data_IF_373960382211
#
_entry.id   IF_373960382211
#
_cell.length_a   1.000
_cell.length_b   1.000
_cell.length_c   1.000
_cell.angle_alpha   90.00
_cell.angle_beta   90.00
_cell.angle_gamma   90.00
#
_symmetry.space_group_name_H-M   'P 1'
#
loop_
_entity.id
_entity.type
_entity.pdbx_description
1 polymer ?
#
# COMPACT_ATOMS: atom_id res chain seq x y z
N UNK A 1 75.09 -48.44 -24.90
CA UNK A 1 74.11 -48.61 -24.02
C UNK A 1 73.74 -49.26 -22.74
N UNK A 2 73.53 -48.13 -22.08
CA UNK A 2 73.18 -48.30 -20.64
C UNK A 2 73.48 -46.95 -19.64
N UNK A 3 71.99 -47.48 -18.55
CA UNK A 3 72.36 -46.33 -17.16
C UNK A 3 71.26 -45.27 -17.81
N UNK A 4 70.03 -45.40 -17.66
CA UNK A 4 68.96 -43.96 -17.92
C UNK A 4 67.44 -44.81 -18.24
N UNK A 5 67.04 -45.18 -16.56
CA UNK A 5 65.81 -45.60 -16.60
C UNK A 5 65.53 -46.95 -15.44
N UNK A 6 65.66 -46.37 -14.12
CA UNK A 6 65.23 -47.04 -12.83
C UNK A 6 65.04 -45.90 -11.84
N UNK A 7 65.16 -44.62 -11.69
CA UNK A 7 64.82 -43.33 -10.85
C UNK A 7 63.85 -42.77 -11.11
N UNK A 8 62.37 -43.85 -11.59
CA UNK A 8 60.99 -43.12 -11.89
C UNK A 8 60.32 -43.48 -10.75
N UNK A 9 60.21 -45.14 -10.09
CA UNK A 9 59.17 -45.03 -9.21
C UNK A 9 59.22 -44.74 -7.96
N UNK A 10 60.18 -43.67 -7.44
CA UNK A 10 60.25 -43.34 -6.10
C UNK A 10 59.99 -41.79 -5.63
N UNK A 11 59.92 -41.01 -6.84
CA UNK A 11 59.57 -39.66 -6.87
C UNK A 11 58.09 -39.63 -6.75
N UNK A 12 57.57 -40.34 -7.81
CA UNK A 12 55.89 -40.81 -7.57
C UNK A 12 55.34 -40.49 -6.49
N UNK A 13 55.89 -41.57 -5.29
CA UNK A 13 55.00 -41.98 -4.23
C UNK A 13 55.39 -40.71 -3.32
N UNK A 14 56.26 -39.66 -2.91
CA UNK A 14 56.99 -38.73 -2.70
C UNK A 14 55.96 -37.35 -3.17
N UNK A 15 55.80 -37.48 -4.20
CA UNK A 15 54.80 -36.38 -4.97
C UNK A 15 53.18 -36.68 -4.19
N UNK A 16 52.87 -37.59 -4.09
CA UNK A 16 51.31 -37.96 -4.11
C UNK A 16 51.22 -37.86 -2.22
N UNK A 17 52.46 -38.41 -1.99
CA UNK A 17 52.70 -38.24 -0.04
C UNK A 17 52.23 -36.46 0.31
N UNK A 18 53.13 -36.10 -0.05
CA UNK A 18 53.22 -34.40 -0.13
C UNK A 18 52.16 -33.76 -0.59
N UNK A 19 51.31 -34.38 -1.93
CA UNK A 19 49.53 -33.88 -1.96
C UNK A 19 48.78 -34.17 -0.59
N UNK A 20 48.98 -35.61 -0.38
CA UNK A 20 47.69 -35.56 0.91
C UNK A 20 48.03 -35.13 1.98
N UNK A 21 49.31 -35.17 2.26
CA UNK A 21 50.12 -34.12 3.68
C UNK A 21 49.46 -32.86 3.60
N UNK A 22 49.33 -32.26 2.43
CA UNK A 22 49.29 -30.87 2.27
C UNK A 22 47.60 -30.43 2.15
N UNK A 23 47.00 -31.62 1.34
CA UNK A 23 45.59 -31.87 1.44
C UNK A 23 44.67 -32.05 3.38
N UNK A 24 45.38 -32.40 3.76
CA UNK A 24 45.43 -32.65 5.39
C UNK A 24 45.38 -31.42 6.63
N UNK A 25 46.40 -30.44 5.74
CA UNK A 25 47.03 -29.17 6.53
C UNK A 25 46.07 -28.15 6.58
N UNK A 26 45.08 -28.20 5.44
CA UNK A 26 44.18 -27.36 4.73
C UNK A 26 42.92 -27.42 5.43
N UNK A 27 42.62 -28.22 6.48
CA UNK A 27 41.40 -28.67 7.86
C UNK A 27 40.66 -27.28 8.21
N UNK A 28 41.11 -26.25 7.80
CA UNK A 28 40.78 -24.76 8.36
C UNK A 28 39.98 -24.33 6.94
N UNK A 29 39.79 -24.62 6.04
CA UNK A 29 39.07 -24.52 4.55
C UNK A 29 38.80 -24.87 3.67
N UNK A 30 37.36 -25.86 3.82
CA UNK A 30 36.94 -26.03 2.28
C UNK A 30 35.49 -24.81 2.02
N UNK A 31 35.13 -24.69 0.52
CA UNK A 31 35.09 -23.53 -0.27
C UNK A 31 33.75 -23.04 -0.21
N UNK A 32 33.22 -21.85 0.34
CA UNK A 32 31.86 -21.13 -0.43
C UNK A 32 30.45 -21.83 0.20
N UNK A 33 30.18 -21.22 1.31
CA UNK A 33 28.66 -20.50 1.63
C UNK A 33 29.34 -19.76 2.96
N UNK A 34 29.24 -18.58 3.05
CA UNK A 34 28.73 -17.62 4.27
C UNK A 34 27.93 -18.03 4.57
N UNK A 35 27.93 -19.25 5.60
CA UNK A 35 26.98 -19.47 6.22
C UNK A 35 26.31 -18.35 7.27
N UNK A 36 25.03 -17.50 6.32
CA UNK A 36 24.32 -16.62 6.41
C UNK A 36 23.86 -16.88 7.56
N UNK A 37 24.05 -16.43 8.95
CA UNK A 37 23.71 -17.26 10.66
C UNK A 37 21.80 -16.85 10.41
N UNK A 38 21.44 -17.78 10.47
CA UNK A 38 19.62 -17.90 10.39
C UNK A 38 19.91 -16.10 10.98
N UNK A 39 20.28 -16.02 12.31
CA UNK A 39 19.89 -14.37 12.24
C UNK A 39 20.46 -13.69 11.65
N UNK A 40 21.64 -13.64 10.98
CA UNK A 40 21.68 -11.97 9.62
C UNK A 40 20.56 -12.01 8.72
N UNK A 41 20.16 -13.53 8.02
CA UNK A 41 19.29 -13.40 7.14
C UNK A 41 17.91 -12.43 7.94
N UNK A 42 17.51 -13.08 9.44
CA UNK A 42 16.17 -13.35 10.04
C UNK A 42 16.38 -11.57 10.00
N UNK A 43 17.63 -10.73 10.43
CA UNK A 43 18.07 -9.10 10.19
C UNK A 43 17.82 -8.73 8.83
N UNK A 44 17.89 -9.54 7.78
CA UNK A 44 17.89 -8.56 7.05
C UNK A 44 16.61 -8.52 6.38
N UNK A 45 15.29 -9.64 6.63
CA UNK A 45 14.42 -10.07 6.09
C UNK A 45 13.20 -9.15 7.45
N UNK A 46 13.65 -8.57 8.65
CA UNK A 46 13.15 -7.50 9.59
C UNK A 46 13.44 -6.05 8.85
N UNK A 47 14.41 -5.97 8.52
CA UNK A 47 14.57 -4.48 7.77
C UNK A 47 13.96 -4.27 6.73
N UNK A 48 13.72 -5.70 5.80
CA UNK A 48 13.29 -5.71 4.26
C UNK A 48 11.84 -5.33 4.63
N UNK A 49 11.31 -6.17 5.69
CA UNK A 49 9.79 -5.74 6.41
C UNK A 49 9.54 -4.35 6.86
N UNK A 50 10.40 -4.05 7.59
CA UNK A 50 10.62 -2.63 8.65
C UNK A 50 10.43 -2.04 7.44
N UNK A 51 11.04 -1.59 5.94
CA UNK A 51 10.72 -0.65 4.57
C UNK A 51 9.40 -0.57 3.92
N UNK A 52 8.83 -1.97 3.65
CA UNK A 52 7.70 -2.21 2.96
C UNK A 52 6.38 -1.85 3.58
N UNK A 53 5.97 -2.06 4.92
CA UNK A 53 4.83 -2.17 5.02
C UNK A 53 4.53 -0.28 5.57
N UNK A 54 5.44 0.36 6.28
CA UNK A 54 5.45 1.78 5.71
C UNK A 54 5.76 2.35 4.39
N UNK A 55 5.97 1.75 3.82
CA UNK A 55 6.33 2.46 2.42
C UNK A 55 4.34 2.27 1.89
N UNK A 56 4.08 0.94 2.31
CA UNK A 56 2.52 0.44 1.40
C UNK A 56 1.86 1.51 2.94
N UNK A 57 2.00 1.49 4.01
CA UNK A 57 1.36 2.47 4.26
C UNK A 57 0.98 3.91 3.99
N UNK A 58 2.17 4.40 3.97
CA UNK A 58 2.69 6.37 3.29
C UNK A 58 1.52 6.24 1.91
N UNK A 59 2.24 5.13 0.89
CA UNK A 59 1.50 5.22 -0.84
C UNK A 59 -0.16 4.95 -0.20
N UNK A 60 -0.77 4.42 0.08
CA UNK A 60 -2.13 4.29 0.49
C UNK A 60 -2.71 5.45 1.58
N UNK A 61 -1.82 6.13 2.48
CA UNK A 61 -2.15 7.11 2.96
C UNK A 61 -2.52 8.33 2.08
N UNK A 62 -1.58 8.39 1.13
CA UNK A 62 -1.30 9.82 -0.23
C UNK A 62 -2.27 9.68 -1.60
N UNK A 63 -2.61 7.61 -1.51
CA UNK A 63 -3.59 7.71 -2.79
C UNK A 63 -4.96 8.02 -2.04
N UNK A 64 -4.80 7.62 -1.20
CA UNK A 64 -6.89 7.73 -0.46
C UNK A 64 -6.52 9.44 -0.41
N UNK A 65 -6.00 10.16 0.18
CA UNK A 65 -5.95 11.47 0.79
C UNK A 65 -6.21 12.04 -0.98
N UNK A 66 -5.28 11.94 -1.88
CA UNK A 66 -5.36 12.72 -3.59
C UNK A 66 -6.68 12.20 -3.74
N UNK A 67 -7.19 11.09 -3.57
CA UNK A 67 -8.81 10.91 -4.27
C UNK A 67 -9.95 11.56 -3.34
N UNK A 68 -9.60 11.69 -1.98
CA UNK A 68 -10.16 12.02 -1.52
C UNK A 68 -10.82 13.59 -1.64
N UNK A 69 -9.46 14.56 -1.74
CA UNK A 69 -9.40 15.76 -1.86
C UNK A 69 -10.26 16.27 -3.24
N UNK A 70 -9.59 15.36 -4.47
CA UNK A 70 -10.29 15.55 -5.55
C UNK A 70 -12.11 15.21 -5.46
N UNK A 71 -12.46 13.88 -5.01
CA UNK A 71 -13.73 13.88 -4.46
C UNK A 71 -14.74 14.81 -3.81
N UNK A 72 -14.33 14.77 -2.45
CA UNK A 72 -15.10 15.42 -1.38
C UNK A 72 -14.74 16.59 -1.84
N UNK A 73 -14.06 17.53 -2.68
CA UNK A 73 -14.17 19.01 -3.11
C UNK A 73 -15.03 19.05 -4.22
N UNK A 74 -15.01 18.11 -5.75
CA UNK A 74 -16.07 18.06 -6.09
C UNK A 74 -17.94 18.03 -5.86
N UNK A 75 -17.87 17.20 -4.78
CA UNK A 75 -18.92 17.51 -4.06
C UNK A 75 -20.02 19.28 -2.85
N UNK A 76 -18.27 19.38 -2.08
CA UNK A 76 -18.45 20.86 -2.13
C UNK A 76 -18.69 21.74 -3.36
N UNK A 77 -18.09 21.80 -4.09
CA UNK A 77 -18.56 22.79 -4.72
C UNK A 77 -20.07 22.47 -5.72
N UNK A 78 -20.47 21.36 -5.86
CA UNK A 78 -21.75 21.30 -6.18
C UNK A 78 -23.14 21.42 -4.70
N UNK A 79 -22.78 21.09 -3.64
CA UNK A 79 -23.70 21.49 -2.58
C UNK A 79 -23.30 23.14 -2.00
N UNK A 80 -22.01 24.23 -2.32
CA UNK A 80 -21.73 24.77 -1.47
C UNK A 80 -22.16 25.94 -2.57
N UNK A 81 -22.25 25.21 -4.72
CA UNK A 81 -22.20 26.56 -5.26
C UNK A 81 -23.95 26.68 -5.89
N UNK A 82 -24.63 26.02 -4.91
CA UNK A 82 -26.46 25.99 -5.53
C UNK A 82 -26.15 25.22 -7.03
N UNK A 83 -26.15 24.43 -6.93
CA UNK A 83 -25.82 23.35 -8.59
C UNK A 83 -25.18 23.86 -9.76
N UNK A 84 -25.02 25.52 -9.77
CA UNK A 84 -24.28 26.34 -10.42
C UNK A 84 -23.07 25.92 -11.28
N UNK A 85 -22.26 25.68 -10.13
CA UNK A 85 -20.65 25.68 -10.36
C UNK A 85 -20.36 23.98 -10.25
N UNK A 86 -21.37 23.39 -10.10
CA UNK A 86 -20.88 21.50 -10.11
C UNK A 86 -22.30 21.17 -10.17
N UNK A 87 -22.43 19.93 -11.09
CA UNK A 87 -23.56 18.74 -11.02
C UNK A 87 -22.90 17.18 -10.41
N UNK A 88 -23.90 16.43 -10.81
CA UNK A 88 -23.51 14.97 -10.31
C UNK A 88 -22.47 14.56 -11.51
N UNK A 89 -22.28 15.20 -12.69
CA UNK A 89 -21.40 14.68 -13.60
C UNK A 89 -20.11 15.09 -12.95
N UNK A 90 -19.61 16.04 -12.52
CA UNK A 90 -18.30 17.03 -11.98
C UNK A 90 -17.88 15.99 -10.55
N UNK A 91 -18.86 15.46 -9.57
CA UNK A 91 -18.83 14.12 -9.01
C UNK A 91 -18.26 13.23 -9.17
N UNK A 92 -18.88 12.86 -9.99
CA UNK A 92 -18.04 11.38 -10.84
C UNK A 92 -16.87 11.39 -11.36
N UNK A 93 -16.90 12.62 -12.10
CA UNK A 93 -15.36 12.82 -12.87
C UNK A 93 -14.89 12.88 -12.32
N UNK A 94 -14.62 14.02 -10.75
CA UNK A 94 -14.52 14.20 -9.66
C UNK A 94 -13.57 13.03 -8.56
N UNK A 95 -14.21 11.98 -8.57
CA UNK A 95 -14.12 11.01 -7.98
C UNK A 95 -13.63 9.99 -9.09
N UNK A 96 -13.70 9.98 -10.03
CA UNK A 96 -12.54 8.97 -11.29
C UNK A 96 -11.50 9.42 -11.57
N UNK A 97 -11.37 10.82 -11.85
CA UNK A 97 -10.10 11.36 -11.92
C UNK A 97 -9.05 11.24 -10.96
N UNK A 98 -9.82 11.82 -9.29
CA UNK A 98 -9.41 11.89 -8.54
C UNK A 98 -8.95 10.21 -8.18
N UNK A 99 -9.82 8.98 -8.04
CA UNK A 99 -8.74 7.70 -8.42
C UNK A 99 -7.56 7.66 -9.13
N UNK A 100 -7.52 7.58 -10.44
CA UNK A 100 -6.80 7.71 -11.62
C UNK A 100 -5.34 8.47 -11.03
N UNK A 101 -5.29 9.74 -10.39
CA UNK A 101 -4.50 10.41 -9.81
C UNK A 101 -3.80 9.32 -8.42
N UNK A 102 -4.63 8.76 -7.47
CA UNK A 102 -3.98 8.55 -6.66
C UNK A 102 -3.63 6.87 -7.21
N UNK A 103 -3.97 6.23 -8.20
CA UNK A 103 -3.61 4.95 -8.79
C UNK A 103 -2.09 5.46 -9.47
N UNK A 104 -1.94 6.60 -9.70
CA UNK A 104 -0.61 6.99 -10.14
C UNK A 104 0.61 7.51 -9.24
N UNK A 105 0.09 7.78 -7.88
CA UNK A 105 0.91 7.85 -6.68
C UNK A 105 1.25 6.94 -6.44
N UNK A 106 0.53 5.70 -5.80
CA UNK A 106 0.38 4.28 -5.08
C UNK A 106 0.69 3.33 -5.64
N UNK A 107 0.09 3.24 -7.20
CA UNK A 107 0.17 1.68 -7.70
C UNK A 107 1.55 1.51 -7.85
N UNK A 108 3.08 1.69 -7.82
CA UNK A 108 4.04 1.59 -8.18
C UNK A 108 4.37 0.61 -6.57
N UNK A 109 3.40 1.22 -5.48
CA UNK A 109 4.32 0.67 -4.19
C UNK A 109 3.39 0.06 -3.51
N UNK A 110 1.94 0.17 -3.46
CA UNK A 110 0.81 -0.36 -2.81
C UNK A 110 0.28 -1.10 -3.18
N UNK A 111 0.26 -0.86 -4.89
CA UNK A 111 -1.18 -1.38 -5.95
C UNK A 111 -2.10 -0.53 -5.81
N UNK A 112 -2.02 0.53 -5.25
CA UNK A 112 -2.91 1.53 -4.98
C UNK A 112 -4.43 0.85 -4.55
N UNK A 113 -4.65 0.20 -3.56
CA UNK A 113 -6.22 -0.35 -3.08
C UNK A 113 -7.46 0.78 -3.12
N UNK A 114 -6.49 1.48 -1.80
CA UNK A 114 -7.29 3.03 -1.39
C UNK A 114 -8.71 2.98 -1.04
N UNK A 115 -8.83 1.87 -0.94
CA UNK A 115 -10.27 1.40 -0.74
C UNK A 115 -10.04 -0.06 0.80
N UNK A 116 -10.19 -0.28 2.06
CA UNK A 116 -10.54 -1.30 2.68
C UNK A 116 -11.63 -2.22 2.00
N UNK A 117 -12.77 -1.99 1.16
CA UNK A 117 -13.22 -3.39 0.73
C UNK A 117 -12.36 -4.17 -0.23
N UNK A 118 -11.98 -3.16 -1.68
CA UNK A 118 -10.24 -3.90 -2.29
C UNK A 118 -9.45 -4.55 -1.55
N UNK A 119 -8.65 -3.92 -0.36
CA UNK A 119 -8.08 -4.96 0.07
C UNK A 119 -7.95 -5.72 0.80
N UNK A 120 -9.69 -6.15 1.64
CA UNK A 120 -10.07 -7.03 2.25
C UNK A 120 -10.37 -8.21 0.91
N UNK A 121 -10.66 -7.89 -0.33
CA UNK A 121 -11.55 -8.62 -1.18
C UNK A 121 -9.35 -9.53 -2.05
N UNK A 122 -8.84 -8.60 -1.71
CA UNK A 122 -7.28 -9.33 -2.21
C UNK A 122 -6.79 -10.23 -1.11
N UNK A 123 -7.22 -9.64 0.12
CA UNK A 123 -7.16 -10.74 0.91
C UNK A 123 -7.28 -12.02 1.20
N UNK A 124 -8.90 -12.31 0.83
CA UNK A 124 -9.50 -13.07 0.49
C UNK A 124 -9.61 -14.16 -0.60
N UNK A 125 -9.03 -13.64 -1.82
CA UNK A 125 -8.39 -14.19 -3.05
C UNK A 125 -6.84 -14.39 -2.99
N UNK A 126 -6.33 -14.49 -1.76
CA UNK A 126 -4.93 -14.66 -1.57
C UNK A 126 -4.10 -14.15 -2.19
N UNK A 127 -4.25 -12.92 -2.63
CA UNK A 127 -3.64 -12.03 -3.19
C UNK A 127 -2.94 -10.96 -2.47
N UNK A 128 -2.93 -10.99 -1.12
CA UNK A 128 -2.29 -10.12 -0.10
C UNK A 128 -2.07 -10.92 1.43
N UNK A 129 -1.19 -10.75 2.15
CA UNK A 129 -0.93 -11.75 3.49
C UNK A 129 -2.10 -10.64 4.51
N UNK A 130 -2.60 -11.73 5.15
CA UNK A 130 -3.86 -10.70 5.59
C UNK A 130 -3.04 -10.03 7.05
N UNK A 131 -1.89 -10.43 7.23
CA UNK A 131 -1.09 -9.16 7.97
C UNK A 131 -1.02 -7.63 7.85
N UNK A 132 -1.28 -7.76 6.48
CA UNK A 132 -0.80 -6.41 5.65
C UNK A 132 -2.39 -5.67 5.75
N UNK A 133 -3.84 -6.22 5.80
CA UNK A 133 -5.04 -5.81 5.96
C UNK A 133 -4.60 -4.56 6.87
N UNK A 134 -4.58 -4.37 8.21
CA UNK A 134 -4.88 -3.23 9.01
C UNK A 134 -3.50 -2.19 9.00
N UNK A 135 -2.72 -2.40 8.01
CA UNK A 135 -1.80 -2.00 8.17
C UNK A 135 -2.33 -0.64 6.46
N UNK A 136 -3.23 -1.41 5.73
CA UNK A 136 -3.52 -0.59 4.56
C UNK A 136 -4.90 0.22 4.86
N UNK A 137 -5.74 -0.50 5.30
CA UNK A 137 -6.41 0.46 6.61
C UNK A 137 -6.55 0.98 7.01
N UNK A 138 -5.25 1.27 8.39
CA UNK A 138 -5.04 2.27 8.76
C UNK A 138 -4.43 3.65 8.36
N UNK A 139 -3.61 3.01 6.95
CA UNK A 139 -2.97 3.87 5.95
C UNK A 139 -4.57 5.07 5.23
N UNK A 140 -5.19 4.43 4.76
CA UNK A 140 -6.61 5.11 3.97
C UNK A 140 -7.45 5.79 4.83
N UNK A 141 -7.88 4.42 6.23
CA UNK A 141 -8.74 6.07 7.37
C UNK A 141 -8.02 7.37 7.46
N UNK A 142 -6.58 7.20 8.24
CA UNK A 142 -5.79 8.66 8.16
C UNK A 142 -5.45 9.71 6.77
N UNK A 143 -5.58 8.91 5.81
CA UNK A 143 -5.30 9.52 4.36
C UNK A 143 -7.03 10.29 4.41
N UNK A 144 -8.10 9.05 3.79
CA UNK A 144 -9.14 10.02 4.01
C UNK A 144 -9.72 10.97 4.95
N UNK A 145 -9.20 10.45 6.39
CA UNK A 145 -9.53 11.59 7.71
C UNK A 145 -9.11 12.85 7.57
N UNK A 146 -7.56 12.80 6.95
CA UNK A 146 -7.28 14.23 6.92
C UNK A 146 -7.38 14.67 5.62
N UNK A 147 -7.61 14.38 4.71
CA UNK A 147 -8.42 15.24 3.29
C UNK A 147 -9.73 15.58 3.32
N UNK A 148 -10.33 14.90 4.48
CA UNK A 148 -12.05 15.52 4.74
C UNK A 148 -11.25 17.06 5.49
N UNK A 149 -10.31 16.42 6.54
CA UNK A 149 -10.41 18.01 7.62
C UNK A 149 -9.80 18.79 6.37
N UNK A 150 -8.84 18.85 5.51
CA UNK A 150 -8.27 19.37 4.35
C UNK A 150 -9.04 20.40 3.85
N UNK A 151 -10.26 19.43 3.03
CA UNK A 151 -11.58 20.48 2.25
C UNK A 151 -12.68 21.39 3.37
N UNK A 152 -12.93 20.63 4.47
CA UNK A 152 -13.35 21.29 5.66
C UNK A 152 -12.40 22.76 5.42
N UNK A 153 -11.04 22.77 6.22
CA UNK A 153 -10.78 24.38 6.12
C UNK A 153 -11.00 25.18 5.14
N UNK A 154 -10.36 24.41 3.75
CA UNK A 154 -10.60 24.99 2.54
C UNK A 154 -11.77 25.77 2.05
N UNK A 155 -12.76 25.23 2.38
CA UNK A 155 -14.35 25.39 2.52
C UNK A 155 -14.99 25.87 3.43
N UNK A 156 -13.75 26.29 4.65
CA UNK A 156 -14.84 26.52 5.71
C UNK A 156 -15.78 27.72 5.97
N UNK A 157 -15.05 28.85 5.08
CA UNK A 157 -15.59 30.32 4.64
C UNK A 157 -17.40 29.83 4.06
N UNK A 158 -17.14 29.07 2.78
CA UNK A 158 -18.29 28.94 1.90
C UNK A 158 -19.10 27.83 3.16
N UNK A 159 -19.21 26.96 3.78
CA UNK A 159 -19.53 26.22 4.71
C UNK A 159 -20.48 27.48 5.90
N UNK A 160 -19.84 28.27 6.23
CA UNK A 160 -20.19 28.99 7.39
C UNK A 160 -20.99 29.88 6.67
N UNK A 161 -20.49 30.40 5.15
CA UNK A 161 -22.07 31.39 4.55
C UNK A 161 -23.19 30.64 3.94
N UNK A 162 -22.91 29.26 3.81
CA UNK A 162 -23.88 28.52 3.15
C UNK A 162 -24.83 28.14 4.30
N UNK A 163 -24.58 28.17 5.44
CA UNK A 163 -25.06 27.33 6.54
C UNK A 163 -25.50 28.26 7.81
N UNK A 164 -25.48 29.68 7.34
CA UNK A 164 -25.31 30.96 8.30
C UNK A 164 -24.81 30.23 9.97
N UNK A 165 -23.74 29.20 9.81
CA UNK A 165 -23.05 28.90 10.91
C UNK A 165 -23.43 27.61 11.57
N UNK A 166 -24.76 27.09 11.29
CA UNK A 166 -25.31 26.09 11.63
C UNK A 166 -25.00 25.24 10.63
N UNK A 167 -24.39 23.58 11.60
CA UNK A 167 -23.62 22.86 10.44
C UNK A 167 -25.01 21.42 11.21
N UNK A 168 -25.41 21.39 9.84
CA UNK A 168 -26.63 19.97 10.07
C UNK A 168 -26.53 19.10 9.42
N UNK A 169 -26.79 17.82 10.16
CA UNK A 169 -26.70 16.87 9.25
C UNK A 169 -27.48 16.30 8.12
N UNK A 170 -28.91 16.49 8.42
CA UNK A 170 -30.53 16.71 7.62
C UNK A 170 -30.92 17.89 7.46
N UNK A 171 -31.75 18.03 6.18
CA UNK A 171 -31.97 19.27 6.49
C UNK A 171 -32.13 19.78 5.10
N UNK A 172 -32.63 20.54 4.24
CA UNK A 172 -32.22 21.40 3.03
C UNK A 172 -30.95 21.92 2.72
N UNK A 173 -30.53 22.19 3.96
CA UNK A 173 -28.51 22.81 4.31
C UNK A 173 -28.22 22.19 4.84
N UNK A 174 -28.08 20.77 4.79
CA UNK A 174 -27.09 19.29 5.35
C UNK A 174 -26.11 19.57 4.66
N UNK A 175 -24.93 19.63 5.21
CA UNK A 175 -23.64 19.92 5.13
C UNK A 175 -22.74 18.41 4.93
N UNK A 176 -23.17 17.70 5.96
CA UNK A 176 -22.41 16.26 6.10
C UNK A 176 -22.70 15.32 5.07
N UNK A 177 -23.41 15.78 3.70
CA UNK A 177 -23.64 14.46 3.04
C UNK A 177 -21.60 15.22 2.00
N UNK A 178 -21.38 16.02 2.14
CA UNK A 178 -20.19 16.53 1.96
C UNK A 178 -18.93 15.51 1.84
N UNK A 179 -19.22 14.80 3.15
CA UNK A 179 -18.13 14.40 3.67
C UNK A 179 -18.42 12.66 3.58
N UNK A 180 -19.67 12.23 4.43
CA UNK A 180 -20.11 10.98 4.19
C UNK A 180 -21.51 10.66 3.22
N UNK A 181 -21.48 9.65 2.82
CA UNK A 181 -22.85 9.51 2.31
C UNK A 181 -24.07 9.34 3.37
N UNK A 182 -25.09 9.40 3.06
CA UNK A 182 -26.49 9.52 3.92
C UNK A 182 -27.29 8.78 2.84
N UNK A 183 -28.11 7.77 3.51
CA UNK A 183 -29.08 7.15 2.07
C UNK A 183 -30.61 8.07 1.84
N UNK A 184 -30.92 8.02 1.03
CA UNK A 184 -32.11 8.39 0.56
C UNK A 184 -33.07 8.44 1.39
N UNK A 185 -34.10 9.37 2.18
CA UNK A 185 -35.27 9.11 3.16
C UNK A 185 -36.21 8.07 2.59
N UNK A 186 -36.19 7.85 1.13
CA UNK A 186 -36.81 6.51 0.79
C UNK A 186 -36.38 5.07 0.83
N UNK A 187 -35.06 5.22 1.48
CA UNK A 187 -34.19 3.29 1.23
C UNK A 187 -34.62 3.36 2.91
N UNK A 188 -34.41 2.22 2.86
CA UNK A 188 -34.16 1.30 4.03
C UNK A 188 -32.96 0.99 4.22
N UNK A 189 -32.78 0.26 5.31
CA UNK A 189 -31.47 0.10 5.64
C UNK A 189 -30.96 -0.90 4.77
N UNK A 190 -31.69 -2.37 4.32
CA UNK A 190 -32.21 -3.50 3.82
C UNK A 190 -31.77 -3.10 2.46
N UNK A 191 -32.34 -2.34 1.69
CA UNK A 191 -32.58 -1.87 0.23
C UNK A 191 -30.75 -0.99 0.03
N UNK A 192 -30.31 -0.38 1.23
CA UNK A 192 -29.00 0.19 1.18
C UNK A 192 -28.17 -0.83 0.76
N UNK A 193 -27.94 -1.83 1.83
CA UNK A 193 -27.02 -3.00 1.60
C UNK A 193 -27.38 -3.46 0.33
N UNK A 194 -28.32 -3.80 0.41
CA UNK A 194 -28.08 -4.28 -1.29
C UNK A 194 -27.30 -3.70 -2.60
N UNK A 195 -27.78 -2.35 -2.41
CA UNK A 195 -27.09 -1.85 -3.20
C UNK A 195 -25.84 -1.48 -3.38
N UNK A 196 -25.50 -1.30 -1.79
CA UNK A 196 -24.00 -1.29 -1.60
C UNK A 196 -22.99 -2.44 -2.54
N UNK A 197 -23.32 -3.53 -2.28
CA UNK A 197 -23.01 -4.83 -2.54
C UNK A 197 -23.25 -5.18 -3.77
N UNK A 198 -23.90 -4.44 -4.40
CA UNK A 198 -24.16 -4.63 -6.40
C UNK A 198 -22.95 -3.57 -6.60
N UNK A 199 -22.75 -2.76 -6.24
CA UNK A 199 -22.21 -1.62 -6.66
C UNK A 199 -20.62 -1.41 -6.97
N UNK A 200 -20.34 -1.82 -6.26
CA UNK A 200 -18.76 -2.21 -5.94
C UNK A 200 -18.42 -3.70 -6.82
#
# INVERSE_FOLDING_TARGET
>A
MGIGKALFPFLGKIQLWLCICLRNLDHNNPPLRRIQTSSEVMQRMQDALRGDMMREFLAEFMGTYVMMIFGLGSVAQKVLGGDAFGTYLTINLGFGFGTTMGIHVAGGISGAHMNSAITFTSCVLGQMPWKKFPVYTMGQCFGSFLAAATIYGLYYQALIRYTDGNLTVTGPLATAGIFATYPASHMTLWRGFLDQVSSE
#
